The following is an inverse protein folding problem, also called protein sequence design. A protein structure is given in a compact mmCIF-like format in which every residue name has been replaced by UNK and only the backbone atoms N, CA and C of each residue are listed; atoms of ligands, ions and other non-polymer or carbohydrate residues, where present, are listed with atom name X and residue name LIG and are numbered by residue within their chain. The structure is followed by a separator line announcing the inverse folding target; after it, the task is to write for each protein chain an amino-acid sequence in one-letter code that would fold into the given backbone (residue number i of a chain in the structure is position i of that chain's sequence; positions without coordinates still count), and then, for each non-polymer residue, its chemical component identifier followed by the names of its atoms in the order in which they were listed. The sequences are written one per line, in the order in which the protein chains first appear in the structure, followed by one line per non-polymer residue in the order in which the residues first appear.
data_IF_760200442158
#
_entry.id   IF_760200442158
#
_cell.length_a   1.000
_cell.length_b   1.000
_cell.length_c   1.000
_cell.angle_alpha   90.00
_cell.angle_beta   90.00
_cell.angle_gamma   90.00
#
_symmetry.space_group_name_H-M   'P 1'
#
loop_
_entity.id
_entity.type
_entity.pdbx_description
1 polymer ?
#
# COMPACT_ATOMS: atom_id res chain seq x y z
N UNK A 1 37.37 27.45 -3.43
CA UNK A 1 35.66 27.59 -4.79
C UNK A 1 36.47 26.32 -6.00
N UNK A 2 36.22 25.35 -5.36
CA UNK A 2 36.65 24.35 -6.93
C UNK A 2 35.03 23.44 -6.67
N UNK A 3 34.51 23.54 -8.06
CA UNK A 3 33.37 23.17 -8.57
C UNK A 3 33.59 21.10 -8.44
N UNK A 4 33.42 20.86 -7.48
CA UNK A 4 33.17 19.25 -7.64
C UNK A 4 32.38 19.14 -8.51
N UNK A 5 32.78 18.63 -9.46
CA UNK A 5 31.85 18.49 -10.99
C UNK A 5 31.72 16.74 -10.61
N UNK A 6 31.42 16.08 -9.31
CA UNK A 6 31.36 14.51 -9.36
C UNK A 6 31.95 13.83 -10.25
N UNK A 7 32.62 13.57 -10.97
CA UNK A 7 32.47 12.68 -12.18
C UNK A 7 31.80 10.75 -12.11
N UNK A 8 30.63 11.02 -12.51
CA UNK A 8 30.47 9.82 -12.83
C UNK A 8 31.18 8.42 -12.91
N UNK A 9 31.75 7.43 -12.22
CA UNK A 9 32.77 6.73 -12.01
C UNK A 9 32.42 6.32 -13.52
N UNK A 10 33.59 5.80 -14.46
CA UNK A 10 33.45 5.15 -15.30
C UNK A 10 33.12 3.67 -15.51
N UNK A 11 32.34 3.24 -16.69
CA UNK A 11 31.43 2.58 -17.06
C UNK A 11 30.45 2.44 -16.36
N UNK A 12 29.76 3.03 -15.41
CA UNK A 12 28.52 2.94 -14.67
C UNK A 12 27.44 3.41 -15.33
N UNK A 13 26.12 2.54 -15.42
CA UNK A 13 24.97 2.56 -16.15
C UNK A 13 23.69 3.37 -16.07
N UNK A 14 23.00 4.24 -16.48
CA UNK A 14 21.95 4.73 -16.34
C UNK A 14 20.78 4.12 -15.48
N UNK A 15 20.05 3.88 -14.85
CA UNK A 15 19.06 3.54 -14.05
C UNK A 15 17.88 4.23 -14.11
N UNK A 16 16.53 4.21 -14.75
CA UNK A 16 15.37 5.03 -14.16
C UNK A 16 14.83 4.36 -12.95
N UNK A 17 14.58 5.32 -12.15
CA UNK A 17 13.95 5.10 -10.65
C UNK A 17 12.78 6.03 -11.10
N UNK A 18 11.17 5.66 -10.66
CA UNK A 18 10.54 6.30 -10.70
C UNK A 18 10.14 7.39 -9.13
N UNK A 19 10.18 7.99 -9.69
CA UNK A 19 10.23 9.44 -8.91
C UNK A 19 9.46 11.10 -9.68
N UNK A 20 8.42 11.37 -8.76
CA UNK A 20 7.30 12.80 -9.23
C UNK A 20 6.92 12.09 -10.21
N UNK A 21 6.82 12.87 -11.25
CA UNK A 21 5.70 12.52 -12.49
C UNK A 21 6.55 12.12 -14.11
N UNK A 22 8.21 12.31 -13.53
CA UNK A 22 8.60 12.38 -14.65
C UNK A 22 9.99 11.05 -14.82
N UNK A 23 10.10 11.00 -13.56
CA UNK A 23 11.00 9.96 -12.73
C UNK A 23 12.72 10.39 -12.88
N UNK A 24 13.39 10.00 -12.63
CA UNK A 24 14.93 10.44 -12.46
C UNK A 24 15.78 9.10 -13.59
N UNK A 25 17.16 9.61 -13.85
CA UNK A 25 18.00 8.55 -14.44
C UNK A 25 19.74 8.61 -12.89
N UNK A 26 19.80 7.79 -12.94
CA UNK A 26 20.76 7.52 -11.98
C UNK A 26 21.52 6.65 -12.35
N UNK A 27 23.05 7.06 -12.62
CA UNK A 27 24.22 6.03 -12.82
C UNK A 27 24.67 5.58 -11.59
N UNK A 28 24.12 3.92 -11.82
CA UNK A 28 24.48 2.89 -11.16
C UNK A 28 25.65 1.93 -11.88
N UNK A 29 26.28 1.31 -10.99
CA UNK A 29 27.21 -0.07 -11.15
C UNK A 29 26.78 -0.52 -12.01
N UNK A 30 27.30 -1.01 -12.66
CA UNK A 30 26.78 -2.17 -14.21
C UNK A 30 26.68 -3.37 -13.61
N UNK A 31 27.17 -4.02 -12.74
CA UNK A 31 26.63 -5.59 -12.06
C UNK A 31 25.46 -5.05 -11.00
N UNK A 32 24.98 -3.96 -10.75
CA UNK A 32 23.84 -3.95 -9.90
C UNK A 32 23.11 -4.39 -10.46
N UNK A 33 21.89 -4.67 -9.39
CA UNK A 33 21.00 -6.22 -9.76
C UNK A 33 19.82 -5.44 -9.49
N UNK A 34 19.42 -5.15 -10.69
CA UNK A 34 17.95 -4.50 -10.98
C UNK A 34 16.21 -5.70 -10.59
N UNK A 35 15.89 -5.58 -10.10
CA UNK A 35 14.71 -5.71 -9.45
C UNK A 35 13.42 -5.27 -9.76
N UNK A 36 12.45 -6.20 -10.79
CA UNK A 36 11.53 -5.57 -10.75
C UNK A 36 10.30 -6.56 -10.99
N UNK A 37 8.90 -6.49 -10.59
CA UNK A 37 7.75 -7.52 -10.53
C UNK A 37 7.84 -7.92 -12.03
N UNK A 38 6.89 -9.09 -12.42
CA UNK A 38 6.48 -9.41 -13.77
C UNK A 38 5.75 -8.37 -13.98
N UNK A 39 6.30 -7.89 -15.03
CA UNK A 39 5.76 -7.28 -16.37
C UNK A 39 4.46 -7.72 -17.06
N UNK A 40 2.98 -8.08 -16.45
CA UNK A 40 1.76 -8.61 -16.68
C UNK A 40 1.51 -7.57 -17.86
N UNK A 41 1.11 -8.39 -19.30
CA UNK A 41 -0.38 -7.65 -19.57
C UNK A 41 -1.52 -7.22 -19.56
N UNK A 42 -2.02 -6.10 -19.13
CA UNK A 42 -3.57 -5.91 -19.22
C UNK A 42 -4.36 -6.86 -19.69
N UNK A 43 -5.65 -6.83 -19.28
CA UNK A 43 -6.92 -7.91 -19.73
C UNK A 43 -7.10 -7.09 -20.97
N UNK A 44 -7.40 -8.13 -21.95
CA UNK A 44 -7.88 -7.10 -23.56
C UNK A 44 -9.09 -6.80 -23.48
N UNK A 45 -9.76 -7.57 -22.34
CA UNK A 45 -11.25 -6.81 -22.17
C UNK A 45 -11.58 -7.00 -20.73
N UNK A 46 -11.00 -5.75 -19.75
CA UNK A 46 -10.97 -6.60 -18.39
C UNK A 46 -12.57 -5.91 -18.21
N UNK A 47 -13.45 -5.39 -18.62
CA UNK A 47 -14.69 -4.61 -18.26
C UNK A 47 -15.68 -5.76 -18.09
N UNK A 48 -15.65 -6.54 -19.65
CA UNK A 48 -15.96 -8.16 -19.47
C UNK A 48 -15.58 -9.15 -18.66
N UNK A 49 -14.31 -9.20 -18.36
CA UNK A 49 -13.86 -10.40 -17.69
C UNK A 49 -14.56 -10.06 -16.34
N UNK A 50 -14.33 -8.83 -15.74
CA UNK A 50 -15.03 -8.19 -14.40
C UNK A 50 -16.99 -9.17 -14.40
N UNK A 51 -17.60 -8.17 -15.53
CA UNK A 51 -18.71 -8.81 -15.76
C UNK A 51 -19.19 -10.27 -15.36
N UNK A 52 -18.52 -10.90 -16.24
CA UNK A 52 -18.60 -12.80 -16.26
C UNK A 52 -18.03 -13.10 -15.38
N UNK A 53 -17.12 -12.75 -14.40
CA UNK A 53 -16.66 -13.41 -13.11
C UNK A 53 -17.42 -12.49 -12.16
N UNK A 54 -17.85 -11.51 -11.67
CA UNK A 54 -18.97 -11.36 -11.03
C UNK A 54 -20.14 -11.40 -11.44
N UNK A 55 -20.52 -11.63 -12.35
CA UNK A 55 -21.94 -12.59 -12.29
C UNK A 55 -21.95 -13.43 -12.21
N UNK A 56 -21.09 -14.85 -12.62
CA UNK A 56 -21.02 -15.91 -12.08
C UNK A 56 -21.21 -16.31 -11.05
N UNK A 57 -20.61 -15.49 -9.74
CA UNK A 57 -20.46 -15.56 -8.55
C UNK A 57 -22.00 -15.35 -7.85
N UNK A 58 -22.06 -13.78 -8.49
CA UNK A 58 -23.55 -13.92 -7.52
C UNK A 58 -24.41 -14.76 -7.65
N UNK A 59 -24.27 -15.41 -9.49
CA UNK A 59 -25.51 -16.25 -9.27
C UNK A 59 -24.90 -17.45 -8.85
N UNK A 60 -24.38 -17.88 -8.74
CA UNK A 60 -23.82 -19.46 -7.37
C UNK A 60 -24.21 -18.84 -5.50
N UNK A 61 -24.24 -17.41 -5.49
CA UNK A 61 -24.78 -17.02 -4.07
C UNK A 61 -25.98 -16.69 -4.33
N UNK A 62 -26.62 -16.94 -5.18
CA UNK A 62 -28.42 -17.31 -4.72
C UNK A 62 -29.04 -15.34 -5.31
N UNK A 63 -29.57 -15.20 -4.92
CA UNK A 63 -30.95 -14.04 -4.93
C UNK A 63 -29.96 -12.80 -4.46
N UNK A 64 -29.84 -11.71 -4.77
CA UNK A 64 -29.71 -10.42 -3.97
C UNK A 64 -30.70 -10.34 -3.19
N UNK A 65 -30.43 -10.22 -2.13
CA UNK A 65 -31.45 -9.61 -0.91
C UNK A 65 -32.58 -8.61 -1.05
N UNK A 66 -33.60 -8.20 -0.58
CA UNK A 66 -34.29 -7.03 -1.01
C UNK A 66 -33.79 -5.98 0.24
N UNK A 67 -33.86 -5.00 -0.12
CA UNK A 67 -33.12 -3.55 0.75
C UNK A 67 -32.19 -2.87 -0.22
N UNK A 68 -31.23 -2.25 0.31
CA UNK A 68 -30.64 -1.60 -0.33
C UNK A 68 -28.70 -2.34 -0.93
N UNK A 69 -28.42 -2.04 -1.48
CA UNK A 69 -26.93 -2.39 -1.94
C UNK A 69 -25.91 -1.68 -1.74
N UNK A 70 -25.03 -1.96 -0.70
CA UNK A 70 -24.01 -1.58 -1.05
C UNK A 70 -22.84 -2.11 -1.47
N UNK A 71 -22.20 -1.19 -2.80
CA UNK A 71 -21.22 -1.19 -3.01
C UNK A 71 -19.77 -0.36 -2.70
N UNK A 72 -18.79 -1.20 -2.19
CA UNK A 72 -17.77 -0.25 -0.98
C UNK A 72 -16.64 -0.27 -2.47
N UNK A 73 -16.28 1.01 -2.41
CA UNK A 73 -14.46 0.97 -3.05
C UNK A 73 -13.36 1.86 -2.87
N UNK A 74 -12.41 1.47 -3.16
CA UNK A 74 -11.17 2.74 -2.74
C UNK A 74 -11.29 3.80 -2.87
N UNK A 75 -10.68 5.18 -1.79
CA UNK A 75 -10.10 6.03 -1.72
C UNK A 75 -9.45 6.82 -2.96
N UNK A 76 -8.89 7.94 -3.22
CA UNK A 76 -8.38 8.47 -3.95
C UNK A 76 -6.76 8.20 -4.40
N UNK A 77 -6.15 7.65 -3.11
CA UNK A 77 -5.15 7.59 -2.39
C UNK A 77 -4.45 6.33 -2.76
N UNK A 78 -5.44 5.40 -3.49
CA UNK A 78 -5.53 3.79 -4.53
C UNK A 78 -5.45 3.98 -5.43
N UNK A 79 -4.51 3.32 -6.26
CA UNK A 79 -4.47 3.16 -7.98
C UNK A 79 -5.66 1.92 -8.26
N UNK A 80 -6.22 2.13 -7.77
CA UNK A 80 -7.67 1.41 -8.13
C UNK A 80 -8.15 1.56 -9.48
N UNK A 81 -9.05 0.82 -10.69
CA UNK A 81 -9.45 1.23 -11.72
C UNK A 81 -10.76 1.50 -11.44
N UNK A 82 -11.25 2.38 -10.97
CA UNK A 82 -12.58 2.58 -10.53
C UNK A 82 -13.41 2.90 -11.62
N UNK A 83 -13.29 3.95 -12.85
CA UNK A 83 -13.95 3.49 -14.21
C UNK A 83 -13.68 2.34 -14.88
N UNK A 84 -13.21 1.33 -14.19
CA UNK A 84 -13.30 0.42 -14.94
C UNK A 84 -14.20 -0.87 -14.06
N UNK A 85 -13.82 -0.76 -12.77
CA UNK A 85 -14.41 -2.18 -12.14
C UNK A 85 -15.74 -1.36 -12.01
N UNK A 86 -16.22 -0.12 -11.49
CA UNK A 86 -17.44 -0.07 -10.75
C UNK A 86 -18.25 -0.17 -11.74
N UNK A 87 -18.04 0.39 -13.25
CA UNK A 87 -19.06 0.24 -14.18
C UNK A 87 -19.42 -0.96 -14.57
N UNK A 88 -18.72 -2.15 -14.10
CA UNK A 88 -18.78 -3.69 -14.38
C UNK A 88 -19.33 -4.05 -13.52
N UNK A 89 -19.23 -4.10 -12.20
CA UNK A 89 -19.93 -4.33 -11.12
C UNK A 89 -21.39 -3.97 -10.97
N UNK A 90 -21.68 -2.60 -11.40
CA UNK A 90 -22.90 -2.02 -11.99
C UNK A 90 -23.28 -2.40 -12.77
N UNK A 91 -23.16 -3.02 -13.95
CA UNK A 91 -23.55 -3.70 -14.38
C UNK A 91 -24.27 -5.14 -14.61
N UNK A 92 -23.71 -5.77 -13.82
CA UNK A 92 -23.96 -7.19 -12.96
C UNK A 92 -25.72 -6.89 -12.33
N UNK A 93 -25.18 -6.27 -11.34
CA UNK A 93 -25.84 -5.48 -10.31
C UNK A 93 -27.51 -5.27 -11.21
N UNK A 94 -27.01 -4.48 -12.22
CA UNK A 94 -28.16 -3.81 -13.44
C UNK A 94 -28.95 -5.49 -13.92
N UNK A 95 -28.38 -5.95 -14.70
CA UNK A 95 -28.73 -7.70 -15.16
C UNK A 95 -29.32 -8.60 -14.51
N UNK A 96 -29.18 -8.14 -12.82
CA UNK A 96 -29.72 -9.07 -11.66
C UNK A 96 -30.82 -8.02 -11.59
N UNK A 97 -31.59 -7.46 -11.86
CA UNK A 97 -32.57 -6.28 -11.96
C UNK A 97 -32.54 -5.09 -10.06
N UNK A 98 -31.28 -5.54 -9.82
CA UNK A 98 -31.22 -4.59 -8.75
C UNK A 98 -31.55 -2.95 -9.26
N UNK A 99 -32.74 -2.38 -8.82
CA UNK A 99 -32.56 -1.00 -9.24
C UNK A 99 -31.65 0.20 -8.71
N UNK A 100 -30.94 1.07 -9.25
CA UNK A 100 -30.01 2.18 -9.08
C UNK A 100 -30.11 2.74 -7.53
N UNK A 101 -31.85 3.38 -7.05
CA UNK A 101 -32.29 3.30 -6.09
C UNK A 101 -31.83 2.96 -5.02
N UNK A 102 -31.70 1.63 -4.94
CA UNK A 102 -30.94 0.72 -3.91
C UNK A 102 -29.77 0.48 -3.99
N UNK A 103 -28.69 0.99 -4.41
CA UNK A 103 -27.53 1.11 -4.85
C UNK A 103 -26.68 2.44 -3.87
N UNK A 104 -26.08 2.15 -2.81
CA UNK A 104 -25.28 3.15 -2.39
C UNK A 104 -23.67 3.03 -2.73
N UNK A 105 -22.84 3.80 -3.14
CA UNK A 105 -21.31 3.80 -2.99
C UNK A 105 -20.92 4.36 -1.87
N UNK A 106 -20.18 3.77 -1.47
CA UNK A 106 -19.40 3.94 0.04
C UNK A 106 -17.86 3.58 -0.21
N UNK A 107 -17.41 5.38 -0.23
CA UNK A 107 -15.73 5.01 -0.11
C UNK A 107 -14.92 5.13 0.76
N UNK A 108 -14.40 3.61 0.79
CA UNK A 108 -13.41 2.77 1.73
C UNK A 108 -12.39 4.22 2.37
N UNK A 109 -12.83 5.33 2.35
CA UNK A 109 -11.58 6.26 3.00
C UNK A 109 -10.56 6.06 4.24
N UNK A 110 -11.01 5.36 5.03
CA UNK A 110 -10.87 5.19 6.30
C UNK A 110 -10.28 6.18 7.19
N UNK A 111 -8.74 6.22 7.97
CA UNK A 111 -8.82 7.20 8.48
C UNK A 111 -7.87 8.78 7.89
N UNK A 112 -8.27 8.34 6.38
CA UNK A 112 -7.71 9.27 5.11
C UNK A 112 -8.78 10.30 5.66
N UNK A 113 -8.35 11.78 4.90
CA UNK A 113 -9.46 12.95 4.51
C UNK A 113 -10.46 12.25 3.36
N UNK A 114 -11.32 12.99 3.90
CA UNK A 114 -12.65 12.69 2.88
C UNK A 114 -12.29 13.27 1.16
N UNK A 115 -13.04 12.88 0.06
CA UNK A 115 -12.31 13.51 -0.99
C UNK A 115 -13.22 14.80 -1.12
N UNK A 116 -12.58 15.92 -1.79
CA UNK A 116 -13.58 16.46 -2.18
C UNK A 116 -14.89 16.25 -3.23
N UNK A 117 -16.04 16.96 -3.38
CA UNK A 117 -16.73 17.40 -4.64
C UNK A 117 -15.58 16.93 -6.32
N UNK A 118 -15.05 17.58 -6.50
CA UNK A 118 -14.34 17.58 -7.69
C UNK A 118 -13.34 16.21 -7.64
N UNK A 119 -12.92 15.81 -6.53
CA UNK A 119 -12.09 14.73 -6.74
C UNK A 119 -12.74 13.38 -6.18
N UNK A 120 -13.99 13.32 -6.08
CA UNK A 120 -14.68 12.37 -6.10
C UNK A 120 -15.46 12.00 -7.50
N UNK A 121 -15.99 13.42 -8.27
CA UNK A 121 -15.83 13.40 -9.75
C UNK A 121 -15.13 12.82 -10.54
N UNK A 122 -13.66 12.92 -10.35
CA UNK A 122 -12.33 12.74 -10.90
C UNK A 122 -12.04 10.97 -11.02
N UNK A 123 -12.24 10.85 -9.63
CA UNK A 123 -12.50 9.26 -9.40
C UNK A 123 -13.42 7.56 -9.86
N UNK A 124 -14.64 8.30 -9.75
CA UNK A 124 -15.74 7.96 -10.59
C UNK A 124 -16.29 8.47 -11.65
N UNK A 125 -15.87 9.30 -12.30
CA UNK A 125 -16.63 10.17 -13.38
C UNK A 125 -18.09 10.92 -12.94
N UNK A 126 -18.43 12.11 -13.39
CA UNK A 126 -19.46 12.80 -13.50
C UNK A 126 -20.74 11.85 -13.72
N UNK A 127 -20.77 10.56 -14.59
CA UNK A 127 -21.55 9.38 -14.79
C UNK A 127 -22.49 9.50 -13.34
N UNK A 128 -21.35 8.23 -12.65
CA UNK A 128 -21.46 7.50 -11.37
C UNK A 128 -21.81 8.38 -10.34
N UNK A 129 -21.04 9.91 -10.08
CA UNK A 129 -21.07 10.75 -9.34
C UNK A 129 -22.46 11.17 -9.29
N UNK A 130 -23.17 11.66 -10.17
CA UNK A 130 -24.67 11.85 -10.37
C UNK A 130 -25.45 11.26 -10.24
N UNK A 131 -25.38 10.01 -11.13
CA UNK A 131 -26.14 8.35 -10.90
C UNK A 131 -26.37 8.16 -9.57
N UNK A 132 -25.85 7.91 -8.83
CA UNK A 132 -25.73 7.31 -7.46
C UNK A 132 -25.46 7.76 -6.46
N UNK A 133 -25.93 7.72 -4.87
CA UNK A 133 -25.68 7.97 -3.55
C UNK A 133 -23.98 7.48 -3.44
N UNK A 134 -23.38 8.43 -3.65
CA UNK A 134 -22.28 8.44 -3.23
C UNK A 134 -21.47 8.88 -1.87
N UNK A 135 -21.27 7.94 -0.94
CA UNK A 135 -20.89 8.25 1.17
C UNK A 135 -19.71 8.30 0.97
N UNK A 136 -19.15 9.61 1.39
CA UNK A 136 -17.25 9.44 1.77
C UNK A 136 -17.43 9.04 3.20
N UNK A 137 -16.58 7.91 3.53
CA UNK A 137 -16.54 7.56 5.09
C UNK A 137 -16.04 8.76 5.87
N UNK A 138 -16.36 8.61 7.05
CA UNK A 138 -15.71 9.92 8.01
C UNK A 138 -15.69 8.86 8.92
N UNK A 139 -14.38 8.33 9.32
CA UNK A 139 -13.73 7.48 10.37
C UNK A 139 -14.13 8.26 11.72
N UNK A 140 -14.00 9.47 11.99
CA UNK A 140 -14.68 10.44 13.08
C UNK A 140 -15.51 10.55 13.78
N UNK A 141 -16.68 10.74 12.53
CA UNK A 141 -18.13 10.52 13.02
C UNK A 141 -18.78 9.49 13.75
N UNK A 142 -18.31 9.30 14.98
CA UNK A 142 -19.25 7.92 15.59
C UNK A 142 -20.41 7.73 15.60
N UNK A 143 -21.38 8.88 15.49
CA UNK A 143 -22.80 8.62 15.49
C UNK A 143 -23.12 7.63 13.74
N UNK A 144 -22.45 7.48 12.68
CA UNK A 144 -21.89 7.29 11.48
C UNK A 144 -21.81 5.76 11.56
N UNK A 145 -21.46 5.56 13.29
CA UNK A 145 -20.98 3.84 13.10
C UNK A 145 -21.74 2.91 14.03
N UNK A 146 -22.08 2.01 13.76
CA UNK A 146 -22.56 0.69 14.68
C UNK A 146 -21.48 -0.46 15.22
N UNK A 147 -21.70 -0.61 16.64
CA UNK A 147 -21.22 -1.91 16.87
C UNK A 147 -21.59 -2.77 16.27
N UNK A 148 -20.33 -3.90 15.66
CA UNK A 148 -20.49 -5.25 15.24
C UNK A 148 -20.67 -6.32 16.40
N UNK A 149 -19.57 -6.17 16.83
CA UNK A 149 -18.90 -6.60 17.67
C UNK A 149 -17.93 -6.70 19.11
N UNK A 150 -17.32 -7.66 19.34
CA UNK A 150 -15.99 -6.89 20.33
C UNK A 150 -14.65 -8.14 20.21
N UNK A 151 -13.69 -7.43 20.07
CA UNK A 151 -12.75 -8.19 19.67
C UNK A 151 -11.44 -7.33 20.90
N UNK A 152 -10.74 -8.29 21.56
CA UNK A 152 -10.00 -8.19 22.52
C UNK A 152 -10.47 -7.23 23.44
N UNK A 153 -11.54 -7.18 23.84
CA UNK A 153 -12.71 -6.56 24.98
C UNK A 153 -12.45 -5.69 24.25
N UNK A 154 -12.46 -4.82 22.97
CA UNK A 154 -12.88 -3.29 22.14
C UNK A 154 -13.60 -3.60 21.71
N UNK A 155 -15.07 -2.89 21.69
CA UNK A 155 -15.88 -2.56 20.38
C UNK A 155 -15.21 -2.02 19.65
N UNK A 156 -16.01 -3.12 17.89
CA UNK A 156 -15.37 -2.97 16.81
C UNK A 156 -17.19 -2.17 15.78
N UNK A 157 -16.40 -1.18 15.69
CA UNK A 157 -17.15 -0.05 14.88
C UNK A 157 -17.31 -0.06 13.30
N UNK A 158 -18.33 -0.10 12.81
CA UNK A 158 -18.26 -0.12 11.42
C UNK A 158 -19.55 0.49 11.24
N UNK A 159 -19.34 1.36 9.72
CA UNK A 159 -19.76 2.37 8.70
C UNK A 159 -21.12 1.97 9.00
N UNK A 160 -22.69 2.43 9.22
CA UNK A 160 -24.11 2.13 9.13
C UNK A 160 -24.69 1.65 8.06
N UNK A 161 -23.88 2.77 7.30
CA UNK A 161 -24.59 2.89 5.65
C UNK A 161 -24.14 1.05 4.81
N UNK A 162 -22.97 0.17 5.34
CA UNK A 162 -22.01 -0.53 5.15
C UNK A 162 -23.15 -2.04 5.84
N UNK A 163 -23.63 -1.43 7.07
CA UNK A 163 -23.91 -2.72 7.75
C UNK A 163 -25.34 -2.69 7.88
N UNK A 164 -26.23 -1.95 7.54
CA UNK A 164 -27.52 -1.93 7.41
C UNK A 164 -28.11 -2.40 6.23
N UNK A 165 -26.64 -2.79 4.83
CA UNK A 165 -27.28 -2.98 4.09
C UNK A 165 -27.35 -4.67 3.60
N UNK A 166 -28.35 -5.43 3.34
CA UNK A 166 -28.27 -6.95 3.38
C UNK A 166 -27.72 -7.24 2.26
N UNK A 167 -27.12 -6.56 1.07
CA UNK A 167 -26.12 -7.45 0.05
C UNK A 167 -25.19 -6.28 0.37
N UNK A 168 -24.07 -6.70 0.36
CA UNK A 168 -22.62 -6.45 0.37
C UNK A 168 -21.61 -6.35 -0.50
N UNK A 169 -21.20 -5.58 -1.48
CA UNK A 169 -20.18 -5.54 -2.03
C UNK A 169 -19.08 -4.95 -2.13
N UNK A 170 -17.74 -5.61 -2.08
CA UNK A 170 -16.58 -4.95 -1.82
C UNK A 170 -15.40 -5.10 -2.96
N UNK A 171 -14.97 -3.69 -3.18
CA UNK A 171 -14.04 -4.02 -4.18
C UNK A 171 -12.37 -3.51 -4.11
N UNK A 172 -11.48 -3.89 -4.41
CA UNK A 172 -10.48 -3.70 -3.90
C UNK A 172 -9.76 -3.89 -5.44
N UNK A 173 -7.99 -3.83 -4.77
CA UNK A 173 -7.09 -4.04 -5.63
C UNK A 173 -6.03 -4.93 -4.41
N UNK A 174 -5.44 -5.92 -5.00
CA UNK A 174 -4.60 -6.82 -4.25
C UNK A 174 -2.70 -6.61 -4.51
N UNK A 175 -2.24 -5.54 -3.64
CA UNK A 175 -0.72 -5.91 -3.66
C UNK A 175 -0.11 -5.95 -2.90
N UNK A 176 1.06 -6.28 -2.76
CA UNK A 176 1.70 -6.32 -1.35
C UNK A 176 1.65 -5.42 -0.41
N UNK A 177 1.78 -5.42 1.02
CA UNK A 177 1.69 -4.34 1.86
C UNK A 177 2.59 -4.33 3.40
N UNK A 178 3.18 -3.35 3.62
CA UNK A 178 4.52 -3.47 4.49
C UNK A 178 4.25 -3.59 5.84
N UNK A 179 2.86 -4.05 6.57
CA UNK A 179 2.64 -4.67 7.74
C UNK A 179 1.32 -5.43 8.08
N UNK A 180 0.42 -5.27 6.80
CA UNK A 180 -0.50 -6.26 6.65
C UNK A 180 -0.88 -7.38 5.66
N UNK A 181 0.36 -7.30 5.51
CA UNK A 181 0.58 -8.71 4.44
C UNK A 181 0.21 -8.23 2.39
N UNK A 182 -1.23 -8.26 2.71
CA UNK A 182 -1.19 -7.53 1.43
C UNK A 182 -2.57 -6.71 1.09
N UNK A 183 -2.98 -5.53 0.30
CA UNK A 183 -4.54 -5.02 0.09
C UNK A 183 -5.18 -5.65 -0.37
N UNK A 184 -6.48 -4.77 -0.26
CA UNK A 184 -7.45 -6.03 -0.75
C UNK A 184 -8.04 -6.34 0.15
N UNK A 185 -9.44 -7.45 -0.39
CA UNK A 185 -10.10 -7.75 0.42
C UNK A 185 -10.91 -7.58 1.48
N UNK A 186 -10.03 -7.88 2.69
CA UNK A 186 -10.72 -7.84 4.17
C UNK A 186 -10.82 -6.31 4.42
N UNK A 187 -9.25 -5.54 3.92
CA UNK A 187 -9.29 -4.44 4.15
C UNK A 187 -10.17 -3.61 3.24
N UNK A 188 -11.35 -3.86 2.85
CA UNK A 188 -12.14 -2.70 2.19
C UNK A 188 -13.06 -2.63 3.73
N UNK A 189 -13.38 -3.27 4.41
CA UNK A 189 -13.95 -2.87 5.52
C UNK A 189 -13.67 -2.64 6.82
N UNK A 190 -12.12 -3.23 7.30
CA UNK A 190 -11.33 -2.69 8.19
C UNK A 190 -10.53 -2.88 7.68
N UNK A 191 -10.01 -1.14 7.36
CA UNK A 191 -9.57 -0.01 8.04
C UNK A 191 -10.97 0.54 7.31
N UNK A 192 -11.24 0.15 6.01
CA UNK A 192 -12.28 1.11 4.95
C UNK A 192 -13.10 2.20 5.56
N UNK A 193 -13.90 1.05 6.09
CA UNK A 193 -14.55 1.58 6.80
C UNK A 193 -15.19 1.62 8.17
N UNK A 194 -14.34 1.71 9.07
CA UNK A 194 -14.03 1.21 10.45
C UNK A 194 -14.12 2.76 10.96
N UNK A 195 -14.42 2.82 12.42
CA UNK A 195 -14.33 3.68 13.66
C UNK A 195 -12.87 3.87 13.41
N UNK A 196 -12.26 5.08 13.65
CA UNK A 196 -11.07 5.59 14.06
C UNK A 196 -10.53 4.90 15.32
N UNK A 197 -11.69 4.66 16.57
CA UNK A 197 -11.66 3.28 17.51
C UNK A 197 -10.28 2.39 16.80
N UNK A 198 -11.66 2.01 16.04
CA UNK A 198 -11.37 0.66 15.62
C UNK A 198 -9.62 0.34 14.56
N UNK A 199 -9.71 1.27 13.91
CA UNK A 199 -8.49 1.63 12.96
C UNK A 199 -7.33 1.56 14.02
N UNK A 200 -7.24 2.47 14.99
CA UNK A 200 -6.59 2.54 16.11
C UNK A 200 -6.08 1.16 16.64
N UNK A 201 -7.11 -0.02 17.35
CA UNK A 201 -6.94 -1.10 17.52
C UNK A 201 -6.34 -2.14 16.28
N UNK A 202 -6.40 -2.26 15.49
CA UNK A 202 -6.01 -2.74 14.46
C UNK A 202 -4.87 -2.71 14.01
N UNK A 203 -4.27 -1.47 13.90
CA UNK A 203 -2.68 -0.45 13.96
C UNK A 203 -2.18 -0.59 15.11
N UNK A 204 -2.53 -1.08 16.65
CA UNK A 204 -2.14 -0.65 17.65
C UNK A 204 -0.33 -0.76 17.33
N UNK A 205 0.38 -0.29 18.52
CA UNK A 205 1.91 -0.16 18.65
C UNK A 205 2.30 -1.75 18.60
N UNK A 206 1.59 -2.67 19.58
CA UNK A 206 2.00 -3.97 19.56
C UNK A 206 1.26 -4.96 18.82
N UNK A 207 0.56 -4.63 17.61
CA UNK A 207 0.28 -5.23 16.70
C UNK A 207 1.63 -5.01 15.57
N UNK A 208 1.46 -3.79 15.28
CA UNK A 208 2.95 -3.07 14.45
C UNK A 208 4.25 -3.96 15.27
N UNK A 209 4.60 -4.03 15.87
CA UNK A 209 6.07 -4.26 16.54
C UNK A 209 6.35 -5.83 16.29
N UNK A 210 5.35 -6.72 16.05
CA UNK A 210 5.21 -8.23 15.73
C UNK A 210 6.07 -8.22 14.42
N UNK A 211 6.52 -9.54 14.62
CA UNK A 211 7.67 -9.94 13.17
C UNK A 211 7.04 -10.10 12.18
N UNK A 212 5.69 -10.80 12.29
CA UNK A 212 4.50 -11.05 11.65
C UNK A 212 3.82 -9.68 10.58
N UNK A 213 3.76 -8.78 11.60
CA UNK A 213 3.34 -7.59 10.80
C UNK A 213 4.43 -7.05 10.01
N UNK A 214 4.36 -8.22 8.74
CA UNK A 214 4.89 -7.67 7.97
C UNK A 214 4.57 -7.58 6.25
N UNK A 215 5.14 -7.40 5.00
CA UNK A 215 4.83 -8.11 3.33
C UNK A 215 4.98 -9.25 3.81
N UNK A 216 3.61 -9.65 2.44
CA UNK A 216 3.35 -11.05 2.60
C UNK A 216 3.15 -11.99 3.28
N UNK A 217 2.75 -11.57 4.40
CA UNK A 217 2.67 -12.74 5.63
C UNK A 217 1.16 -11.89 5.87
N UNK A 218 0.50 -13.21 6.21
CA UNK A 218 -1.15 -13.36 6.27
C UNK A 218 -1.25 -14.05 7.59
N UNK A 219 -1.00 -15.13 7.93
CA UNK A 219 -1.00 -16.34 8.85
C UNK A 219 0.25 -15.83 9.51
N UNK A 220 -0.71 -15.71 10.96
CA UNK A 220 0.35 -15.42 12.03
C UNK A 220 0.68 -13.92 11.77
N UNK A 221 0.01 -13.17 10.58
CA UNK A 221 -0.09 -11.81 11.28
C UNK A 221 -0.69 -10.92 11.62
N UNK A 222 -0.31 -10.61 13.04
CA UNK A 222 -1.63 -10.33 14.19
C UNK A 222 -2.71 -8.87 13.44
N UNK A 223 -2.31 -7.86 12.27
CA UNK A 223 -3.01 -6.88 11.74
C UNK A 223 -3.87 -7.51 10.75
N UNK A 224 -3.19 -8.39 10.15
CA UNK A 224 -4.16 -8.72 9.10
C UNK A 224 -5.34 -9.89 10.01
N UNK A 225 -5.20 -10.37 10.61
CA UNK A 225 -5.99 -11.40 11.88
C UNK A 225 -7.00 -10.89 12.67
N UNK A 226 -6.61 -9.68 12.93
CA UNK A 226 -7.68 -8.16 13.37
C UNK A 226 -8.52 -7.77 12.33
N UNK A 227 -8.04 -7.62 11.04
CA UNK A 227 -8.78 -7.08 10.13
C UNK A 227 -10.09 -8.12 9.84
N UNK A 228 -9.40 -9.42 9.47
CA UNK A 228 -10.28 -10.33 9.20
C UNK A 228 -11.22 -10.47 9.98
N UNK A 229 -10.29 -10.99 11.39
CA UNK A 229 -11.73 -10.86 12.42
C UNK A 229 -12.99 -9.67 12.65
N UNK A 230 -12.76 -8.35 12.81
CA UNK A 230 -13.26 -7.45 12.43
C UNK A 230 -14.43 -7.34 10.89
N UNK A 231 -13.86 -7.61 9.99
CA UNK A 231 -14.30 -8.25 8.68
C UNK A 231 -15.05 -8.87 8.92
N UNK A 232 -15.44 -10.07 9.43
CA UNK A 232 -16.23 -11.54 9.96
C UNK A 232 -17.08 -11.46 11.03
N UNK A 233 -17.21 -10.24 11.54
CA UNK A 233 -18.46 -9.85 12.24
C UNK A 233 -19.41 -8.71 11.25
N UNK A 234 -19.05 -8.67 10.43
CA UNK A 234 -19.93 -7.96 9.28
C UNK A 234 -19.63 -8.32 8.06
N UNK A 235 -19.69 -9.59 7.35
CA UNK A 235 -19.09 -9.88 6.30
C UNK A 235 -19.62 -9.35 4.86
N UNK A 236 -18.90 -9.12 3.87
CA UNK A 236 -19.31 -8.70 2.59
C UNK A 236 -20.07 -9.83 1.65
N UNK A 237 -21.00 -10.00 1.09
CA UNK A 237 -21.41 -10.87 0.20
C UNK A 237 -20.76 -11.28 -1.02
N UNK A 238 -20.04 -10.54 -1.49
CA UNK A 238 -18.82 -10.73 -2.39
C UNK A 238 -17.56 -9.76 -1.63
N UNK A 239 -16.36 -10.34 -2.24
CA UNK A 239 -15.08 -9.14 -2.70
C UNK A 239 -14.77 -9.57 -4.19
N UNK A 240 -14.90 -8.52 -5.27
CA UNK A 240 -14.27 -8.36 -6.18
C UNK A 240 -12.80 -7.20 -6.04
N UNK A 241 -11.87 -8.39 -6.08
CA UNK A 241 -10.23 -8.02 -6.25
C UNK A 241 -9.55 -7.70 -7.32
N UNK A 242 -9.46 -7.16 -7.70
CA UNK A 242 -8.48 -7.09 -9.21
C UNK A 242 -6.66 -6.89 -8.73
N UNK A 243 -5.63 -7.20 -10.12
CA UNK A 243 -4.35 -7.04 -9.93
C UNK A 243 -4.36 -6.12 -11.11
N UNK A 244 -3.53 -4.98 -10.71
CA UNK A 244 -2.87 -3.97 -11.86
C UNK A 244 -1.78 -4.59 -12.60
N UNK A 245 -1.11 -3.93 -13.55
CA UNK A 245 0.53 -3.20 -13.80
C UNK A 245 0.60 -2.22 -13.61
N UNK A 246 1.79 -1.79 -14.07
CA UNK A 246 2.29 -0.33 -13.51
C UNK A 246 1.61 0.55 -14.47
N UNK A 247 0.96 0.42 -15.66
CA UNK A 247 0.20 1.21 -16.53
C UNK A 247 -0.95 1.63 -15.75
N UNK A 248 -1.32 0.50 -14.60
CA UNK A 248 -2.69 0.62 -13.86
C UNK A 248 -3.91 -0.46 -14.69
N UNK A 249 -3.40 -1.14 -15.87
CA UNK A 249 -4.33 -2.21 -16.37
C UNK A 249 -4.73 -2.79 -15.36
N UNK A 250 -6.05 -3.34 -15.63
CA UNK A 250 -6.20 -4.93 -14.81
C UNK A 250 -5.56 -5.95 -15.36
N UNK A 251 -4.92 -6.77 -14.77
CA UNK A 251 -4.09 -7.85 -15.01
C UNK A 251 -4.87 -9.42 -14.39
N UNK A 252 -5.58 -9.27 -13.79
CA UNK A 252 -6.78 -10.67 -13.78
C UNK A 252 -7.50 -9.94 -12.29
N UNK A 253 -8.83 -10.74 -12.23
CA UNK A 253 -9.91 -10.10 -11.20
C UNK A 253 -10.61 -11.59 -10.50
N UNK A 254 -10.83 -11.54 -9.19
CA UNK A 254 -10.69 -12.53 -8.46
C UNK A 254 -12.41 -11.99 -7.97
N UNK A 255 -13.59 -12.88 -7.90
CA UNK A 255 -14.94 -12.68 -7.45
C UNK A 255 -15.67 -13.57 -6.44
N UNK A 256 -14.97 -13.55 -4.87
CA UNK A 256 -15.80 -14.96 -4.26
C UNK A 256 -15.94 -13.93 -2.99
N UNK A 257 -16.69 -14.69 -2.07
CA UNK A 257 -16.89 -14.40 -0.47
C UNK A 257 -15.57 -14.38 -0.31
N UNK A 258 -15.33 -13.34 1.19
CA UNK A 258 -14.19 -13.88 2.09
C UNK A 258 -13.97 -14.90 2.88
N UNK A 259 -12.92 -15.30 3.14
CA UNK A 259 -11.24 -14.87 2.32
C UNK A 259 -11.20 -15.45 1.26
N UNK A 260 -11.51 -16.34 0.47
CA UNK A 260 -11.27 -17.23 -0.75
C UNK A 260 -11.01 -16.77 -1.83
N UNK A 261 -11.77 -15.30 -2.55
CA UNK A 261 -11.54 -15.19 -3.40
C UNK A 261 -9.97 -14.10 -3.40
N UNK A 262 -10.33 -13.19 -1.57
CA UNK A 262 -8.63 -12.62 -1.69
C UNK A 262 -7.49 -13.51 -1.51
N UNK A 263 -7.78 -14.72 -0.89
CA UNK A 263 -6.35 -15.35 -0.74
C UNK A 263 -6.15 -15.68 -1.51
N UNK A 264 -6.87 -16.15 -3.02
CA UNK A 264 -6.68 -16.69 -4.90
C UNK A 264 -5.69 -15.27 -4.95
N UNK A 265 -6.41 -13.97 -4.83
CA UNK A 265 -5.68 -12.78 -5.24
C UNK A 265 -3.92 -12.88 -4.70
N UNK A 266 -3.53 -12.99 -3.37
CA UNK A 266 -2.59 -12.75 -3.08
C UNK A 266 -1.27 -13.99 -3.07
N UNK A 267 -1.85 -15.20 -3.71
CA UNK A 267 -1.44 -16.09 -4.21
C UNK A 267 -1.14 -15.88 -5.67
N UNK A 268 -1.63 -15.26 -6.44
CA UNK A 268 -1.63 -14.41 -7.58
C UNK A 268 -0.32 -13.49 -7.50
N UNK A 269 -0.53 -12.71 -6.72
CA UNK A 269 0.18 -11.36 -6.46
C UNK A 269 1.50 -11.68 -5.88
N UNK A 270 1.69 -12.81 -4.84
CA UNK A 270 3.08 -13.60 -4.75
C UNK A 270 3.97 -14.05 -5.34
N UNK A 271 3.52 -14.99 -7.14
CA UNK A 271 3.82 -14.89 -7.76
C UNK A 271 4.16 -13.98 -8.84
N UNK A 272 3.69 -12.91 -8.94
CA UNK A 272 3.82 -11.68 -9.94
C UNK A 272 4.87 -10.56 -9.38
N UNK A 273 5.00 -10.65 -7.88
CA UNK A 273 4.87 -9.13 -7.18
C UNK A 273 6.44 -9.72 -6.51
N UNK A 274 6.43 -10.95 -5.84
CA UNK A 274 7.82 -10.96 -5.47
C UNK A 274 8.66 -11.88 -5.72
N UNK A 275 10.41 -11.13 -5.41
CA UNK A 275 11.29 -11.47 -6.01
C UNK A 275 12.09 -12.11 -5.05
N UNK A 276 12.54 -13.45 -5.05
CA UNK A 276 13.54 -14.33 -4.19
C UNK A 276 15.42 -14.18 -4.26
N UNK A 277 15.71 -13.73 -3.61
CA UNK A 277 17.17 -13.63 -3.66
C UNK A 277 17.55 -14.75 -2.32
N UNK A 278 18.75 -15.28 -2.47
CA UNK A 278 19.76 -15.97 -2.39
C UNK A 278 20.48 -15.20 -0.89
N UNK A 279 20.36 -14.25 -0.88
CA UNK A 279 21.60 -13.12 -0.04
C UNK A 279 21.37 -11.97 -0.33
N UNK A 280 21.01 -11.34 0.85
CA UNK A 280 20.93 -9.48 1.35
C UNK A 280 22.11 -8.73 0.25
N UNK A 281 21.82 -7.88 -0.24
CA UNK A 281 22.32 -6.78 -0.61
C UNK A 281 23.30 -5.61 0.53
N UNK A 282 24.27 -5.20 0.12
CA UNK A 282 24.72 -4.16 1.35
C UNK A 282 24.87 -3.18 0.71
N UNK A 283 23.91 -2.71 -0.57
CA UNK A 283 23.42 -1.22 -1.11
C UNK A 283 21.82 -1.77 -1.43
N UNK A 284 20.85 -0.85 -1.38
CA UNK A 284 20.23 -1.52 -2.03
C UNK A 284 19.13 0.55 -2.30
N UNK A 285 19.03 0.60 -3.82
CA UNK A 285 18.80 1.38 -4.38
C UNK A 285 17.17 1.63 -4.39
N UNK A 286 16.26 2.63 -3.97
CA UNK A 286 14.96 2.46 -4.32
C UNK A 286 14.16 3.50 -4.62
N UNK A 287 13.11 3.40 -4.89
CA UNK A 287 11.89 5.11 -4.87
C UNK A 287 10.66 4.43 -4.36
N UNK A 288 9.80 5.45 -4.00
CA UNK A 288 8.67 5.44 -3.93
C UNK A 288 7.65 5.18 -4.64
N UNK A 289 7.61 4.43 -5.94
CA UNK A 289 6.73 5.00 -7.44
C UNK A 289 6.30 5.67 -7.59
N UNK A 290 7.13 6.74 -7.44
CA UNK A 290 6.72 8.11 -8.16
C UNK A 290 5.45 8.70 -7.68
N UNK A 291 4.69 9.90 -8.09
CA UNK A 291 3.71 10.46 -8.13
C UNK A 291 2.47 9.46 -8.40
N UNK A 292 1.06 9.34 -7.45
CA UNK A 292 1.50 10.39 -6.34
C UNK A 292 2.08 9.78 -5.22
N UNK A 293 2.37 8.79 -5.11
CA UNK A 293 2.88 7.33 -4.11
C UNK A 293 3.82 8.48 -3.46
N UNK A 294 4.91 8.93 -4.17
CA UNK A 294 6.27 9.39 -3.43
C UNK A 294 5.86 11.52 -3.09
N UNK A 295 4.41 11.87 -2.58
CA UNK A 295 4.41 13.02 -2.11
C UNK A 295 4.89 13.65 -1.43
N UNK A 296 5.20 13.00 -0.10
CA UNK A 296 5.43 13.30 0.85
C UNK A 296 6.54 12.14 2.23
N UNK A 297 6.86 12.20 2.72
CA UNK A 297 7.60 11.47 3.16
C UNK A 297 7.20 10.35 4.19
N UNK A 298 5.70 10.60 4.48
CA UNK A 298 5.49 9.46 5.48
C UNK A 298 5.13 8.30 4.30
N UNK A 299 4.79 9.00 3.15
CA UNK A 299 4.44 7.46 1.93
C UNK A 299 5.87 6.97 1.37
N UNK A 300 7.13 7.86 1.87
CA UNK A 300 8.64 7.60 1.26
C UNK A 300 8.66 6.14 1.95
N UNK A 301 8.12 5.91 3.57
CA UNK A 301 8.37 4.84 4.47
C UNK A 301 8.48 3.59 3.55
N UNK A 302 7.26 3.42 2.89
CA UNK A 302 7.02 2.19 2.33
C UNK A 302 8.27 1.48 1.66
N UNK A 303 8.62 2.50 0.42
CA UNK A 303 9.88 2.45 -0.39
C UNK A 303 10.67 1.95 0.61
N UNK A 304 11.03 2.62 1.26
CA UNK A 304 12.43 2.54 2.57
C UNK A 304 11.95 1.06 2.99
N UNK A 305 10.77 0.62 3.29
CA UNK A 305 10.41 -0.59 4.08
C UNK A 305 10.69 -1.97 3.40
N UNK A 306 10.10 -1.61 1.72
CA UNK A 306 10.38 -2.59 0.64
C UNK A 306 12.26 -2.75 0.41
N UNK A 307 13.29 -1.70 0.48
CA UNK A 307 14.20 -2.02 0.16
C UNK A 307 15.03 -2.97 1.80
N UNK A 308 14.44 -1.97 2.71
CA UNK A 308 14.93 -2.67 4.28
C UNK A 308 14.96 -4.23 4.33
N UNK A 309 13.79 -4.98 3.26
CA UNK A 309 13.83 -6.19 3.39
C UNK A 309 15.41 -7.34 2.34
N UNK A 310 15.89 -6.46 1.58
CA UNK A 310 16.50 -6.92 1.41
C UNK A 310 17.93 -6.51 1.36
N UNK A 311 18.22 -5.30 2.15
CA UNK A 311 19.40 -4.87 2.47
C UNK A 311 19.98 -5.95 4.36
N UNK A 312 21.14 -5.87 4.47
CA UNK A 312 21.56 -6.39 5.04
C UNK A 312 21.73 -5.84 6.25
N UNK A 313 22.05 -6.08 7.43
CA UNK A 313 22.10 -5.29 9.06
C UNK A 313 23.01 -4.51 8.82
N UNK A 314 23.52 -3.40 9.12
CA UNK A 314 24.38 -2.10 8.85
C UNK A 314 24.45 -1.79 7.63
N UNK A 315 23.35 -2.20 6.42
CA UNK A 315 23.95 -1.41 4.96
C UNK A 315 22.90 -0.11 4.85
N UNK A 316 22.98 -0.12 3.91
CA UNK A 316 22.81 1.09 3.30
C UNK A 316 21.10 1.33 2.28
N UNK A 317 20.00 1.83 2.58
CA UNK A 317 19.36 2.09 1.91
C UNK A 317 19.19 3.13 0.97
N UNK A 318 19.37 3.81 -0.30
CA UNK A 318 19.32 5.14 -1.21
C UNK A 318 17.80 4.93 -1.27
N UNK A 319 17.15 6.06 -0.69
CA UNK A 319 15.79 6.17 -0.99
C UNK A 319 15.53 7.54 -2.00
N UNK A 320 15.10 7.21 -3.14
CA UNK A 320 14.41 8.82 -4.33
C UNK A 320 12.88 8.86 -4.05
N UNK A 321 12.32 9.87 -3.34
CA UNK A 321 11.13 9.88 -3.07
C UNK A 321 11.16 12.04 -3.12
N UNK A 322 10.08 12.07 -4.12
CA UNK A 322 10.09 13.59 -4.31
C UNK A 322 9.98 14.41 -3.27
N UNK A 323 8.54 13.81 -2.66
CA UNK A 323 8.02 14.47 -1.07
C UNK A 323 7.96 15.84 -1.50
N UNK A 324 7.52 16.90 -2.51
CA UNK A 324 6.81 17.45 -2.65
C UNK A 324 6.13 18.44 -1.83
N UNK A 325 5.07 17.30 -1.36
CA UNK A 325 4.03 18.16 -0.22
C UNK A 325 4.26 18.12 0.88
N UNK A 326 6.00 17.87 1.09
CA UNK A 326 6.45 17.83 3.00
C UNK A 326 6.57 16.68 3.35
N UNK A 327 6.10 17.60 4.98
CA UNK A 327 6.01 16.48 5.88
C UNK A 327 4.33 16.58 5.81
N UNK A 328 3.63 15.42 5.71
CA UNK A 328 1.86 15.81 6.37
C UNK A 328 1.96 16.33 7.54
N UNK A 329 0.74 17.42 7.76
CA UNK A 329 0.17 17.72 9.02
C UNK A 329 -0.21 16.52 10.29
N UNK A 330 -0.05 16.40 10.89
CA UNK A 330 -0.66 16.13 12.34
C UNK A 330 0.70 15.10 12.56
N UNK A 331 0.07 13.85 13.70
CA UNK A 331 0.34 13.07 14.43
C UNK A 331 1.90 12.61 13.89
N UNK A 332 2.08 12.41 12.56
CA UNK A 332 3.60 11.94 12.16
C UNK A 332 4.66 13.20 12.11
N UNK A 333 4.77 14.04 12.29
CA UNK A 333 5.18 15.07 11.93
C UNK A 333 5.34 15.23 13.62
N UNK A 334 4.64 15.35 14.12
CA UNK A 334 5.00 15.02 15.81
C UNK A 334 5.76 14.36 16.53
N UNK A 335 5.49 13.47 16.20
CA UNK A 335 6.12 12.16 16.48
C UNK A 335 7.23 11.55 16.14
N UNK A 336 7.98 12.43 14.62
CA UNK A 336 8.85 12.67 14.11
C UNK A 336 10.34 13.45 15.16
N UNK A 337 9.36 14.62 15.15
CA UNK A 337 10.00 16.26 16.19
C UNK A 337 10.17 15.44 17.67
N UNK A 338 9.27 14.67 18.20
CA UNK A 338 9.37 14.05 19.44
C UNK A 338 10.64 12.90 19.82
N UNK A 339 11.28 12.50 19.19
CA UNK A 339 12.24 11.18 18.58
C UNK A 339 13.59 11.61 18.71
N UNK A 340 14.37 11.25 19.22
CA UNK A 340 15.95 11.59 19.15
C UNK A 340 16.92 10.65 18.51
N UNK A 341 16.43 9.33 18.68
CA UNK A 341 16.44 7.70 18.32
C UNK A 341 15.57 6.83 17.58
N UNK A 342 15.91 5.83 16.90
CA UNK A 342 15.47 4.75 16.41
C UNK A 342 14.58 4.28 17.09
N UNK A 343 14.86 4.13 18.39
CA UNK A 343 14.26 3.46 19.84
C UNK A 343 12.57 4.36 19.90
N UNK A 344 12.79 5.48 20.09
CA UNK A 344 12.23 6.59 20.21
C UNK A 344 10.94 6.20 19.44
N UNK A 345 11.12 5.69 17.99
CA UNK A 345 10.00 6.15 16.95
C UNK A 345 9.58 4.65 16.98
N UNK A 346 10.66 3.24 17.10
CA UNK A 346 9.52 2.36 17.66
C UNK A 346 8.75 2.41 18.57
N UNK A 347 9.18 2.92 19.69
CA UNK A 347 8.15 2.86 20.78
C UNK A 347 7.26 4.49 20.95
N UNK A 348 6.50 4.75 19.83
CA UNK A 348 6.19 5.73 19.46
C UNK A 348 4.21 5.45 20.29
N UNK A 349 4.11 6.33 20.64
CA UNK A 349 2.76 5.93 21.77
C UNK A 349 1.59 6.02 20.73
N UNK A 350 0.41 5.30 21.23
CA UNK A 350 -0.63 5.06 20.13
C UNK A 350 -1.55 5.93 19.65
N UNK A 351 -1.51 6.36 18.77
CA UNK A 351 -1.82 7.47 17.66
C UNK A 351 -2.02 7.67 16.29
N UNK A 352 -2.87 8.25 15.91
CA UNK A 352 -2.92 8.06 13.98
C UNK A 352 -1.49 8.36 13.12
N UNK A 353 -1.22 7.65 12.43
CA UNK A 353 -0.24 7.63 11.68
C UNK A 353 0.78 7.06 12.37
N UNK A 354 1.04 6.35 13.98
CA UNK A 354 2.18 6.32 14.65
C UNK A 354 2.40 4.91 13.62
N UNK A 355 1.78 4.16 13.11
CA UNK A 355 2.00 3.00 12.68
C UNK A 355 3.68 3.04 11.35
N UNK A 356 3.23 4.31 11.03
CA UNK A 356 4.00 4.54 9.85
C UNK A 356 5.65 5.34 10.42
N UNK A 357 5.60 5.55 11.60
CA UNK A 357 6.73 6.03 12.35
C UNK A 357 7.36 4.95 12.77
N UNK A 358 6.66 3.97 13.65
CA UNK A 358 7.06 2.80 13.99
C UNK A 358 7.99 1.73 13.43
N UNK A 359 7.40 1.65 12.00
CA UNK A 359 7.93 1.20 10.69
C UNK A 359 9.38 1.83 10.37
N UNK A 360 9.40 3.30 10.09
CA UNK A 360 10.97 3.89 10.45
C UNK A 360 11.62 3.67 11.57
N UNK A 361 11.16 3.68 12.43
CA UNK A 361 12.02 2.90 13.60
C UNK A 361 12.59 2.14 13.72
N UNK A 362 11.89 1.05 12.95
CA UNK A 362 12.43 -0.26 12.94
C UNK A 362 13.32 -0.48 11.76
N UNK A 363 13.09 0.39 10.52
CA UNK A 363 14.20 0.53 9.74
C UNK A 363 15.77 0.37 10.23
N UNK A 364 15.39 2.16 11.06
CA UNK A 364 16.98 2.77 11.05
C UNK A 364 17.35 2.39 12.15
N UNK A 365 16.45 1.16 12.95
CA UNK A 365 17.16 0.57 13.87
C UNK A 365 18.38 -0.37 13.05
N UNK A 366 18.06 -0.81 12.48
CA UNK A 366 18.49 -2.13 11.31
C UNK A 366 19.41 -1.67 10.52
N UNK A 367 19.40 -0.23 9.44
CA UNK A 367 20.24 0.12 8.33
C UNK A 367 19.79 1.12 8.54
N UNK A 368 21.06 2.31 7.46
CA UNK A 368 21.24 3.46 7.19
C UNK A 368 20.40 3.72 6.45
N UNK A 369 19.72 4.88 6.46
CA UNK A 369 18.57 5.35 5.25
C UNK A 369 19.51 7.20 4.50
N UNK A 370 19.71 7.23 3.32
CA UNK A 370 19.87 8.34 2.96
C UNK A 370 18.89 8.36 1.73
N UNK A 371 18.17 9.49 1.80
CA UNK A 371 17.16 10.24 1.36
C UNK A 371 17.73 11.25 0.12
N UNK A 372 16.98 11.09 -1.06
CA UNK A 372 16.98 11.95 -2.11
C UNK A 372 15.50 12.56 -2.39
N UNK A 373 15.40 14.22 -2.07
CA UNK A 373 13.95 14.40 -2.18
C UNK A 373 14.16 15.50 -2.22
N UNK A 374 13.38 16.61 -2.14
CA UNK A 374 12.72 18.13 -2.08
C UNK A 374 12.76 18.79 -0.96
N UNK A 375 12.95 17.87 0.04
CA UNK A 375 12.68 18.48 1.62
C UNK A 375 14.04 19.10 1.44
N UNK A 376 13.94 19.86 2.57
CA UNK A 376 15.10 20.57 3.28
C UNK A 376 16.56 19.82 3.85
N UNK A 377 17.41 19.83 3.92
CA UNK A 377 18.42 18.91 4.27
C UNK A 377 18.04 18.71 5.96
N UNK A 378 17.79 19.74 6.67
CA UNK A 378 17.50 20.00 8.18
C UNK A 378 16.41 18.89 8.68
N UNK A 379 15.24 19.10 7.61
CA UNK A 379 14.29 18.71 7.53
C UNK A 379 14.41 16.81 7.45
N UNK A 380 15.06 16.75 6.47
CA UNK A 380 15.66 15.45 6.46
C UNK A 380 16.55 14.56 7.48
N UNK A 381 17.36 15.06 8.02
CA UNK A 381 18.22 15.14 9.48
C UNK A 381 17.10 14.76 10.34
N UNK A 382 16.18 15.66 10.84
CA UNK A 382 15.33 15.83 11.98
C UNK A 382 14.62 14.56 11.84
N UNK A 383 14.24 13.54 10.99
CA UNK A 383 13.40 12.47 10.70
C UNK A 383 14.50 11.50 10.72
N UNK A 384 15.96 11.63 11.09
CA UNK A 384 16.59 10.90 11.45
C UNK A 384 17.58 9.98 10.17
N UNK A 385 17.47 10.52 9.05
CA UNK A 385 17.63 10.51 7.61
C UNK A 385 18.84 11.20 7.24
N UNK A 386 19.74 10.41 6.03
CA UNK A 386 21.14 11.14 5.83
C UNK A 386 20.21 11.93 4.58
N UNK A 387 20.51 13.43 4.46
CA UNK A 387 20.36 13.85 2.90
C UNK A 387 21.34 13.28 1.82
N UNK A 388 20.46 12.93 0.89
CA UNK A 388 21.60 12.31 -0.57
C UNK A 388 21.00 12.95 -1.75
N UNK A 389 21.67 14.20 -1.91
CA UNK A 389 21.55 15.31 -3.18
C UNK A 389 21.76 14.85 -4.36
N UNK A 390 22.69 13.84 -4.25
CA UNK A 390 23.15 12.74 -5.53
C UNK A 390 23.21 11.06 -5.37
N UNK A 391 22.69 10.19 -5.92
CA UNK A 391 22.26 9.07 -5.63
C UNK A 391 23.89 8.28 -5.37
N UNK A 392 24.09 8.82 -7.14
CA UNK A 392 25.71 8.10 -7.84
C UNK A 392 26.34 8.38 -6.43
N UNK A 393 26.59 9.77 -6.00
CA UNK A 393 27.53 9.97 -5.20
C UNK A 393 27.73 8.83 -3.63
N UNK A 394 26.28 9.04 -3.39
CA UNK A 394 26.09 8.56 -1.85
C UNK A 394 26.53 6.51 -2.31
N UNK A 395 26.03 5.93 -3.32
CA UNK A 395 26.11 4.63 -3.67
C UNK A 395 28.19 4.55 -3.98
N UNK A 396 28.63 5.15 -4.86
CA UNK A 396 29.97 5.52 -5.04
C UNK A 396 30.45 5.56 -3.59
N UNK A 397 30.45 6.52 -2.82
CA UNK A 397 31.11 6.49 -1.48
C UNK A 397 30.68 5.51 -0.53
N UNK A 398 29.92 4.64 -0.46
CA UNK A 398 29.47 3.66 0.46
C UNK A 398 30.38 1.90 -0.30
N UNK A 399 30.37 2.09 -1.72
CA UNK A 399 31.09 0.82 -2.40
C UNK A 399 32.75 1.41 -2.04
N UNK A 400 33.09 3.11 -1.86
CA UNK A 400 34.69 3.17 -1.36
C UNK A 400 34.58 2.25 0.36
N UNK A 401 33.60 2.61 0.84
CA UNK A 401 33.68 2.11 2.27
C UNK A 401 33.96 0.30 1.98
N UNK A 402 32.76 -0.14 1.55
CA UNK A 402 32.89 -1.53 2.12
C UNK A 402 33.61 -2.58 0.77
N UNK A 403 34.42 -2.01 -0.28
CA UNK A 403 35.45 -2.34 -1.14
C UNK A 403 34.47 -3.46 -2.43
N UNK A 404 35.05 -4.01 -3.21
CA UNK A 404 35.39 -4.64 -4.44
C UNK A 404 33.35 -5.74 -4.48
N UNK A 405 33.81 -6.23 -3.03
CA UNK A 405 32.64 -7.54 -3.39
C UNK A 405 31.28 -7.03 -2.93
N UNK A 406 31.14 -5.21 -2.63
CA UNK A 406 29.74 -5.08 -2.47
C UNK A 406 28.66 -5.21 -3.48
N UNK A 407 27.38 -5.65 -2.83
CA UNK A 407 26.53 -6.30 -3.89
C UNK A 407 25.65 -4.88 -3.39
N UNK A 408 24.85 -4.03 -4.82
CA UNK A 408 23.46 -3.37 -4.75
C UNK A 408 22.51 -3.75 -5.57
N UNK A 409 22.11 -3.79 -4.73
CA UNK A 409 20.27 -3.80 -5.28
C UNK A 409 19.50 -2.56 -5.52
N UNK A 410 18.97 -3.09 -7.12
CA UNK A 410 17.64 -1.51 -7.13
C UNK A 410 16.39 -1.75 -7.00
N UNK A 411 15.72 -1.22 -6.48
CA UNK A 411 14.05 -1.49 -6.75
C UNK A 411 13.42 0.25 -7.18
N UNK A 412 13.32 0.00 -8.68
CA UNK A 412 13.09 1.28 -9.79
C UNK A 412 11.84 1.38 -8.90
N UNK A 413 10.72 0.85 -8.64
CA UNK A 413 9.62 1.21 -7.98
C UNK A 413 9.47 1.06 -7.04
N UNK A 414 10.07 0.63 -6.03
CA UNK A 414 10.15 0.48 -4.55
C UNK A 414 8.79 -0.13 -4.02
N UNK A 415 8.12 0.05 -3.77
CA UNK A 415 6.95 -0.55 -2.91
C UNK A 415 6.07 -1.77 -3.94
N UNK A 416 6.47 -1.74 -5.20
CA UNK A 416 5.29 -2.25 -5.99
C UNK A 416 6.17 -3.73 -6.29
N UNK A 417 7.71 -4.07 -6.02
CA UNK A 417 8.36 -5.05 -5.94
C UNK A 417 8.78 -5.20 -4.52
N UNK A 418 8.09 -6.33 -3.92
CA UNK A 418 8.82 -7.49 -2.79
C UNK A 418 9.46 -7.98 -3.29
N UNK A 419 10.78 -7.98 -2.11
CA UNK A 419 11.88 -9.06 -2.51
C UNK A 419 11.93 -9.95 -1.10
N UNK A 420 12.50 -11.00 -1.08
CA UNK A 420 11.94 -11.87 0.44
C UNK A 420 13.74 -12.46 -0.06
N UNK A 421 14.72 -12.47 1.16
CA UNK A 421 15.89 -13.64 1.19
C UNK A 421 15.58 -14.57 1.77
N UNK A 422 15.83 -15.78 0.86
CA UNK A 422 15.53 -16.92 1.08
C UNK A 422 16.97 -17.74 0.82
N UNK A 423 17.77 -18.02 2.08
CA UNK A 423 18.93 -18.66 2.00
C UNK A 423 18.96 -20.07 1.47
N UNK A 424 19.61 -20.32 0.51
CA UNK A 424 19.94 -21.77 -0.29
C UNK A 424 20.10 -22.64 0.98
N UNK A 425 18.57 -23.88 0.60
CA UNK A 425 19.34 -25.02 1.60
C UNK A 425 21.18 -24.92 1.52
N UNK A 426 21.85 -25.46 2.40
CA UNK A 426 23.11 -25.88 2.21
C UNK A 426 23.70 -27.20 1.60
N UNK A 427 24.00 -27.48 0.49
CA UNK A 427 24.52 -28.62 0.13
C UNK A 427 24.17 -29.60 0.82
N UNK A 428 23.63 -30.82 0.55
CA UNK A 428 23.85 -32.66 1.11
C UNK A 428 24.97 -32.63 1.18
#
# INVERSE_FOLDING_TARGET
MSNGADTVPSGWQPVRLAYGRDGIRVPLPPDAEVLSPIDLPGLADAHNEIVDTVLTSLQRLGQIADGPVAVVFPDLTRPFPHRVVLPAVLEVLSRLGVDDSRIRMLCATGTHRQATDAEMRELLGDDLAERFDVHDHDSADIDAHVEVGVIDGVPVLIDRAYVDAPTRIVTGFVEPHFFAGYSGGPKAVCPGLASTATVLQAHSPARIADPGATWTVLDGNPVHEFIRSATALAPPTLSVDVTINAAREVTAVFADPLPDGHLRACEFVERTSVVSLDRPFDIVVTSNAGHPLDRNLYQAVKGMSAADRLVRDGGLVVCAARCGDGLPDGHFADLLEGARTAQDLVDSPSAQDQWQVQVLGRILARTRVALHSGLADDLVRSAQLSPAPDITAAVHAELQRLGPDARVGVLPEGPLTVGVVRPQPAPA
#
